data_IF_867059245979
#
_entry.id   IF_867059245979
#
_cell.length_a   1.000
_cell.length_b   1.000
_cell.length_c   1.000
_cell.angle_alpha   90.00
_cell.angle_beta   90.00
_cell.angle_gamma   90.00
#
_symmetry.space_group_name_H-M   'P 1'
#
loop_
_entity.id
_entity.type
_entity.pdbx_description
1 polymer ?
#
# COMPACT_ATOMS: atom_id res chain seq x y z
N UNK A 1 0.02 20.59 5.71
CA UNK A 1 -0.66 20.03 6.00
C UNK A 1 -0.06 18.57 7.07
N UNK A 2 -1.15 17.88 7.67
CA UNK A 2 -0.24 16.87 8.38
C UNK A 2 1.29 16.63 7.85
N UNK A 3 1.49 16.22 6.82
CA UNK A 3 2.85 15.58 6.68
C UNK A 3 4.31 16.82 6.69
N UNK A 4 3.58 17.88 6.01
CA UNK A 4 4.23 19.21 6.89
C UNK A 4 4.21 19.48 8.08
N UNK A 5 3.29 18.72 8.86
CA UNK A 5 3.55 19.18 10.30
C UNK A 5 4.83 18.12 11.17
N UNK A 6 5.09 17.21 9.97
CA UNK A 6 6.04 16.39 10.83
C UNK A 6 5.25 14.52 11.57
N UNK A 7 3.88 14.56 11.08
CA UNK A 7 3.44 13.49 11.36
C UNK A 7 3.28 12.22 10.50
N UNK A 8 3.44 11.21 10.97
CA UNK A 8 3.04 10.19 10.50
C UNK A 8 1.92 9.28 9.59
N UNK A 9 1.51 9.86 8.25
CA UNK A 9 0.36 9.26 7.96
C UNK A 9 0.47 8.08 7.77
N UNK A 10 -0.76 6.99 8.01
CA UNK A 10 -1.14 6.13 7.55
C UNK A 10 -2.45 6.00 6.61
N UNK A 11 -2.36 5.20 5.62
CA UNK A 11 -3.12 4.64 4.60
C UNK A 11 -4.16 3.61 4.80
N UNK A 12 -5.30 3.75 4.83
CA UNK A 12 -6.02 2.17 5.19
C UNK A 12 -7.56 2.21 4.34
N UNK A 13 -8.23 0.91 4.13
CA UNK A 13 -9.06 1.10 3.08
C UNK A 13 -10.27 1.48 3.94
N UNK A 14 -10.36 1.39 5.50
CA UNK A 14 -11.54 2.13 6.30
C UNK A 14 -12.68 1.17 5.71
N UNK A 15 -12.12 -0.23 5.44
CA UNK A 15 -13.58 -1.47 4.65
C UNK A 15 -14.59 -1.63 5.58
N UNK A 16 -15.72 -1.40 5.74
CA UNK A 16 -16.63 -1.77 6.67
C UNK A 16 -18.39 -1.52 5.52
N UNK A 17 -18.98 -2.16 6.15
CA UNK A 17 -20.74 -2.50 5.53
C UNK A 17 -21.34 -1.47 5.85
N UNK A 18 -21.07 -0.27 6.31
CA UNK A 18 -22.07 0.83 6.64
C UNK A 18 -21.59 1.83 5.98
N UNK A 19 -20.22 2.24 5.48
CA UNK A 19 -19.99 3.46 4.71
C UNK A 19 -18.59 3.10 3.29
N UNK A 20 -18.46 2.37 3.84
CA UNK A 20 -17.27 2.16 2.70
C UNK A 20 -17.01 0.52 2.17
N UNK A 21 -17.11 0.67 0.93
CA UNK A 21 -16.75 -0.90 0.52
C UNK A 21 -15.44 -1.16 -0.27
N UNK A 22 -14.66 -0.32 -0.27
CA UNK A 22 -13.38 -0.28 -0.99
C UNK A 22 -11.94 -1.52 -0.29
N UNK A 23 -11.59 -2.04 -0.98
CA UNK A 23 -10.90 -3.21 -0.54
C UNK A 23 -9.50 -3.54 -1.41
N UNK A 24 -9.55 -2.31 -2.24
CA UNK A 24 -8.06 -2.05 -2.89
C UNK A 24 -7.12 -0.91 -2.51
N UNK A 25 -6.04 -1.41 -1.65
CA UNK A 25 -5.08 -0.26 -1.70
C UNK A 25 -3.97 0.52 -2.38
N UNK A 26 -4.19 -0.44 -3.43
CA UNK A 26 -3.87 0.49 -5.16
C UNK A 26 -4.98 1.78 -5.25
N UNK A 27 -6.03 1.34 -4.97
CA UNK A 27 -7.02 2.48 -4.93
C UNK A 27 -6.99 3.38 -4.33
N UNK A 28 -6.77 3.48 -2.95
CA UNK A 28 -6.32 4.13 -1.77
C UNK A 28 -5.28 4.94 -2.46
N UNK A 29 -4.02 4.64 -2.67
CA UNK A 29 -2.91 4.84 -3.33
C UNK A 29 -3.34 6.11 -3.79
N UNK A 30 -4.12 5.99 -5.01
CA UNK A 30 -4.37 6.73 -6.09
C UNK A 30 -5.27 7.90 -5.63
N UNK A 31 -6.16 7.74 -5.14
CA UNK A 31 -7.14 8.77 -3.98
C UNK A 31 -6.18 9.59 -3.22
N UNK A 32 -5.19 8.83 -2.47
CA UNK A 32 -5.00 9.91 -1.56
C UNK A 32 -3.66 10.73 -2.57
N UNK A 33 -3.24 10.45 -3.60
CA UNK A 33 -2.12 11.25 -4.45
C UNK A 33 -3.36 12.04 -5.15
N UNK A 34 -4.60 11.96 -5.25
CA UNK A 34 -5.45 12.63 -6.71
C UNK A 34 -6.16 13.63 -5.94
N UNK A 35 -6.80 13.12 -4.78
CA UNK A 35 -7.73 14.14 -3.77
C UNK A 35 -7.20 14.53 -2.27
N UNK A 36 -5.70 14.25 -1.86
CA UNK A 36 -5.61 14.02 -0.63
C UNK A 36 -3.87 15.21 -0.47
N UNK A 37 -3.30 15.18 -1.99
CA UNK A 37 -2.29 16.23 -2.14
C UNK A 37 -1.22 15.26 -1.87
N UNK A 38 -0.47 14.02 -1.25
CA UNK A 38 0.27 13.09 -1.26
C UNK A 38 1.15 13.12 -2.55
N UNK A 39 2.37 12.95 -2.57
CA UNK A 39 3.00 12.10 -3.51
C UNK A 39 3.07 10.73 -3.50
N UNK A 40 3.64 10.23 -4.26
CA UNK A 40 3.20 8.90 -4.76
C UNK A 40 4.09 7.86 -3.80
N UNK A 41 5.36 8.77 -3.09
CA UNK A 41 6.31 8.24 -2.34
C UNK A 41 5.57 8.01 -1.16
N UNK A 42 4.90 9.35 -0.88
CA UNK A 42 4.41 9.83 0.36
C UNK A 42 3.68 8.78 0.83
N UNK A 43 2.54 8.50 -0.31
CA UNK A 43 1.15 7.24 -0.18
C UNK A 43 1.72 5.95 -0.31
N UNK A 44 2.83 5.71 -0.75
CA UNK A 44 3.47 4.63 -0.33
C UNK A 44 4.18 4.44 0.63
N UNK A 45 4.53 5.49 1.18
CA UNK A 45 5.22 4.85 2.85
C UNK A 45 4.09 4.90 3.39
N UNK A 46 3.55 5.54 3.07
CA UNK A 46 1.49 5.83 4.36
C UNK A 46 0.77 4.62 4.33
N UNK A 47 0.76 3.69 3.30
CA UNK A 47 0.31 2.19 2.88
C UNK A 47 1.25 0.91 3.23
N UNK A 48 2.73 1.16 3.47
CA UNK A 48 3.02 -0.31 3.98
C UNK A 48 4.05 0.48 5.23
N UNK A 49 5.55 1.06 5.33
CA UNK A 49 6.21 1.75 6.19
C UNK A 49 5.39 1.83 7.24
N UNK A 50 4.55 2.88 6.87
CA UNK A 50 3.87 3.62 8.08
C UNK A 50 2.81 2.90 9.12
N UNK A 51 2.05 1.76 8.01
CA UNK A 51 1.37 1.64 8.41
C UNK A 51 1.68 -0.04 9.17
N UNK A 52 2.64 -0.32 8.94
CA UNK A 52 3.61 -1.37 9.67
C UNK A 52 3.82 -1.07 11.02
N UNK A 53 4.45 0.68 10.93
CA UNK A 53 4.88 0.83 12.22
C UNK A 53 3.80 1.16 13.49
N UNK A 54 2.22 1.49 12.64
CA UNK A 54 1.00 1.77 13.24
C UNK A 54 0.88 0.37 14.06
N UNK A 55 0.67 -0.83 13.65
CA UNK A 55 0.64 -1.72 14.38
C UNK A 55 1.91 -2.34 15.12
N UNK A 56 2.66 -1.79 15.45
CA UNK A 56 4.37 -2.38 15.58
C UNK A 56 4.65 -3.68 15.26
N UNK A 57 4.98 -3.26 13.90
CA UNK A 57 5.16 -4.49 13.19
C UNK A 57 6.30 -4.36 12.25
N UNK A 58 7.09 -2.65 12.42
CA UNK A 58 8.21 -2.37 11.83
C UNK A 58 9.09 -2.86 11.57
N UNK A 59 9.80 -4.25 12.55
CA UNK A 59 10.90 -4.97 12.62
C UNK A 59 10.64 -6.29 11.54
N UNK A 60 9.31 -6.35 11.60
CA UNK A 60 8.73 -7.67 10.58
C UNK A 60 8.37 -7.55 8.99
N UNK A 61 7.51 -6.35 9.01
CA UNK A 61 7.11 -6.17 7.65
C UNK A 61 7.01 -4.67 7.08
N UNK A 62 7.08 -4.36 6.13
CA UNK A 62 6.56 -3.16 5.66
C UNK A 62 7.99 -2.63 4.71
N UNK A 63 8.52 -3.40 4.30
CA UNK A 63 9.85 -3.33 4.18
C UNK A 63 10.55 -4.43 3.20
N UNK A 64 11.56 -4.11 2.05
CA UNK A 64 12.15 -5.33 1.54
C UNK A 64 13.04 -5.20 1.99
N UNK A 65 13.48 -6.09 2.93
CA UNK A 65 14.87 -6.36 3.93
C UNK A 65 15.26 -7.32 3.96
N UNK A 66 16.75 -7.31 4.18
CA UNK A 66 17.42 -8.71 4.72
C UNK A 66 16.14 -9.04 6.19
N UNK A 67 16.09 -10.13 6.49
CA UNK A 67 15.51 -10.66 7.57
C UNK A 67 14.04 -10.20 8.06
N UNK A 68 13.09 -9.38 6.79
CA UNK A 68 12.25 -9.37 6.98
C UNK A 68 11.20 -10.23 6.70
N UNK A 69 10.03 -10.46 6.86
CA UNK A 69 8.92 -11.39 6.50
C UNK A 69 8.82 -10.92 4.83
N UNK A 70 8.93 -12.25 3.53
CA UNK A 70 8.55 -11.32 2.71
C UNK A 70 7.28 -11.80 2.03
N UNK A 71 6.68 -10.92 2.38
CA UNK A 71 5.23 -10.54 1.72
C UNK A 71 5.09 -9.24 0.91
N UNK A 72 5.16 -9.87 -0.20
CA UNK A 72 5.51 -9.16 -1.36
C UNK A 72 4.78 -9.15 -2.19
N UNK A 73 4.67 -7.87 -3.29
CA UNK A 73 3.90 -7.96 -4.07
C UNK A 73 4.42 -7.87 -5.68
N UNK A 74 4.00 -8.38 -6.48
CA UNK A 74 4.64 -8.47 -7.60
C UNK A 74 3.98 -8.04 -8.55
N UNK A 75 4.19 -6.45 -9.34
CA UNK A 75 3.79 -5.73 -9.85
C UNK A 75 3.80 -5.49 -11.79
N UNK A 76 2.98 -5.57 -12.51
CA UNK A 76 2.73 -5.28 -14.15
C UNK A 76 2.99 -3.97 -14.10
N UNK A 77 4.06 -3.34 -13.38
CA UNK A 77 4.24 -1.63 -13.73
C UNK A 77 6.24 -1.46 -13.71
N UNK A 78 6.46 -0.58 -14.20
CA UNK A 78 7.39 -0.43 -14.44
C UNK A 78 8.34 0.86 -13.15
N UNK A 79 7.44 1.14 -12.76
CA UNK A 79 7.58 2.24 -11.65
C UNK A 79 6.67 2.29 -11.11
N UNK A 80 6.36 2.94 -9.29
CA UNK A 80 5.20 3.23 -8.67
C UNK A 80 4.71 4.16 -8.98
N UNK A 81 4.78 5.06 -9.93
CA UNK A 81 4.35 6.19 -10.36
C UNK A 81 3.16 5.83 -10.94
N UNK A 82 3.22 4.49 -11.77
CA UNK A 82 2.37 4.28 -12.39
C UNK A 82 1.07 3.82 -11.99
N UNK A 83 1.25 3.42 -10.22
CA UNK A 83 0.32 2.99 -9.64
C UNK A 83 -1.28 4.01 -9.31
N UNK A 84 -0.63 5.16 -9.28
CA UNK A 84 -2.18 6.15 -9.43
C UNK A 84 -2.72 6.50 -10.50
N UNK A 85 -1.84 6.35 -12.03
CA UNK A 85 -2.82 5.89 -13.52
C UNK A 85 -3.34 4.51 -13.84
N UNK A 86 -3.34 3.53 -13.27
CA UNK A 86 -4.10 2.36 -13.27
C UNK A 86 -4.78 2.84 -11.60
N UNK A 87 -5.99 3.03 -12.23
CA UNK A 87 -6.88 3.69 -11.17
C UNK A 87 -8.04 2.24 -10.83
N UNK A 88 -8.04 2.05 -11.92
CA UNK A 88 -9.28 0.89 -12.12
C UNK A 88 -8.99 -0.32 -12.67
N UNK A 89 -7.55 -0.89 -12.73
CA UNK A 89 -7.07 -2.14 -13.30
C UNK A 89 -6.19 -2.47 -11.89
N UNK A 90 -6.29 -3.57 -11.71
CA UNK A 90 -5.29 -4.41 -11.11
C UNK A 90 -4.18 -5.55 -11.63
N UNK A 91 -3.09 -4.20 -11.23
CA UNK A 91 -1.81 -4.86 -11.77
C UNK A 91 -0.79 -5.32 -10.81
N UNK A 92 -1.79 -6.11 -9.78
CA UNK A 92 -0.74 -7.02 -9.34
C UNK A 92 -0.63 -7.93 -9.84
N UNK A 93 0.63 -8.90 -10.01
CA UNK A 93 0.83 -10.31 -10.96
C UNK A 93 0.60 -11.41 -10.21
N UNK A 94 1.34 -11.54 -9.01
CA UNK A 94 1.24 -12.08 -7.97
C UNK A 94 1.69 -11.53 -6.35
N UNK A 95 1.02 -12.14 -5.82
CA UNK A 95 1.28 -12.21 -3.88
C UNK A 95 2.06 -12.79 -2.98
N UNK A 96 2.93 -12.55 -2.44
CA UNK A 96 3.86 -13.63 -1.44
C UNK A 96 3.70 -12.99 -0.34
N UNK A 97 3.03 -14.28 0.52
CA UNK A 97 2.83 -14.05 2.16
C UNK A 97 3.80 -15.04 2.59
N UNK A 98 4.53 -14.42 3.58
CA UNK A 98 5.48 -15.40 4.62
C UNK A 98 6.42 -16.33 3.86
N UNK A 99 7.14 -15.73 2.74
CA UNK A 99 7.54 -16.54 1.21
C UNK A 99 7.10 -17.41 0.28
N UNK A 100 6.14 -17.62 0.89
CA UNK A 100 5.43 -18.87 -0.19
C UNK A 100 4.02 -18.08 -1.19
N UNK A 101 4.41 -18.35 -2.42
CA UNK A 101 3.41 -17.47 -3.77
C UNK A 101 2.01 -18.15 -3.21
N UNK A 102 1.23 -16.97 -3.45
CA UNK A 102 -0.35 -17.25 -3.55
C UNK A 102 -0.49 -17.76 -5.02
N UNK A 103 -1.69 -18.79 -4.85
CA UNK A 103 -2.04 -18.96 -5.75
C UNK A 103 -3.62 -17.51 -6.50
N UNK A 104 -3.22 -17.51 -7.80
CA UNK A 104 -3.88 -16.24 -8.00
C UNK A 104 -5.67 -16.73 -8.64
N UNK A 105 -5.96 -16.17 -7.60
CA UNK A 105 -7.52 -16.17 -7.66
C UNK A 105 -8.73 -14.72 -7.71
N UNK A 106 -7.82 -13.47 -8.14
CA UNK A 106 -8.17 -12.41 -7.83
C UNK A 106 -7.83 -12.04 -9.64
#
# INVERSE_FOLDING_TARGET
KMIDMGCDVVLATDFNPGSCTIQSMPLIISLACLYCGLTIEEAFIAATWNGARALNQENIVGAVSTGYQADLLFWDLNSINEIPYWMSSNRILNVMKKGELLEKEF
#
